data_IF_117563948157
#
_entry.id   IF_117563948157
#
_cell.length_a   1.000
_cell.length_b   1.000
_cell.length_c   1.000
_cell.angle_alpha   90.00
_cell.angle_beta   90.00
_cell.angle_gamma   90.00
#
_symmetry.space_group_name_H-M   'P 1'
#
loop_
_entity.id
_entity.type
_entity.pdbx_description
1 polymer ?
#
# COMPACT_ATOMS: atom_id res chain seq x y z
N UNK A 1 47.24 -33.58 -20.19
CA UNK A 1 47.37 -33.37 -18.27
C UNK A 1 47.60 -32.00 -19.19
N UNK A 2 47.83 -30.65 -20.16
CA UNK A 2 48.08 -30.12 -19.65
C UNK A 2 47.10 -28.55 -20.82
N UNK A 3 46.54 -28.77 -21.59
CA UNK A 3 45.72 -28.38 -22.89
C UNK A 3 44.44 -27.14 -21.70
N UNK A 4 43.97 -28.04 -20.99
CA UNK A 4 42.60 -27.08 -20.03
C UNK A 4 43.07 -26.08 -19.34
N UNK A 5 44.03 -25.92 -18.61
CA UNK A 5 44.44 -24.87 -18.04
C UNK A 5 44.75 -23.73 -18.77
N UNK A 6 44.26 -23.75 -19.77
CA UNK A 6 45.31 -22.52 -20.81
C UNK A 6 43.74 -21.98 -21.65
N UNK A 7 42.87 -22.09 -21.29
CA UNK A 7 41.34 -21.84 -21.57
C UNK A 7 40.73 -21.10 -20.54
N UNK A 8 41.47 -21.05 -19.56
CA UNK A 8 40.46 -20.33 -18.24
C UNK A 8 40.88 -18.92 -18.05
N UNK A 9 42.13 -18.61 -18.66
CA UNK A 9 42.82 -17.28 -18.09
C UNK A 9 42.89 -15.91 -19.58
N UNK A 10 42.25 -16.53 -20.51
CA UNK A 10 41.40 -15.17 -21.40
C UNK A 10 40.40 -14.56 -21.19
N UNK A 11 39.42 -15.09 -20.20
CA UNK A 11 38.54 -14.49 -19.39
C UNK A 11 38.43 -13.55 -18.69
N UNK A 12 39.13 -12.19 -18.45
CA UNK A 12 39.35 -11.00 -17.90
C UNK A 12 38.07 -10.58 -16.94
N UNK A 13 37.11 -11.66 -16.43
CA UNK A 13 36.26 -11.00 -15.70
C UNK A 13 36.89 -10.75 -14.40
N UNK A 14 37.27 -9.52 -14.07
CA UNK A 14 37.39 -8.74 -12.28
C UNK A 14 36.69 -9.30 -11.59
N UNK A 15 36.64 -9.84 -10.52
CA UNK A 15 36.09 -10.20 -9.42
C UNK A 15 35.87 -8.86 -8.82
N UNK A 16 34.84 -8.08 -9.19
CA UNK A 16 34.35 -6.91 -8.54
C UNK A 16 33.50 -7.84 -7.14
N UNK A 17 34.31 -7.21 -5.91
CA UNK A 17 33.30 -7.97 -4.58
C UNK A 17 32.06 -7.03 -4.48
N UNK A 18 31.13 -7.60 -4.92
CA UNK A 18 29.98 -7.39 -4.96
C UNK A 18 29.93 -7.93 -3.29
N UNK A 19 29.98 -6.51 -2.29
CA UNK A 19 29.81 -6.04 -0.87
C UNK A 19 28.38 -6.99 -0.43
N UNK A 20 28.85 -7.98 0.09
CA UNK A 20 27.30 -9.08 0.81
C UNK A 20 26.15 -8.06 1.68
N UNK A 21 25.55 -7.39 0.72
CA UNK A 21 24.52 -6.63 1.78
C UNK A 21 24.15 -7.87 2.87
N UNK A 22 24.30 -7.92 3.75
CA UNK A 22 23.55 -9.00 4.65
C UNK A 22 21.72 -9.03 4.68
N UNK A 23 21.67 -10.03 3.60
CA UNK A 23 20.22 -10.28 3.59
C UNK A 23 19.75 -10.64 4.82
N UNK A 24 18.31 -10.04 5.40
CA UNK A 24 17.69 -10.80 6.76
C UNK A 24 17.05 -11.62 6.37
N UNK A 25 17.81 -12.98 6.46
CA UNK A 25 16.95 -14.30 6.10
C UNK A 25 15.88 -14.40 7.61
N UNK A 26 14.72 -14.66 7.02
CA UNK A 26 13.59 -14.50 7.89
C UNK A 26 13.36 -16.49 8.42
N UNK A 27 13.86 -16.51 9.45
CA UNK A 27 13.32 -18.22 10.41
C UNK A 27 12.15 -18.08 11.48
N UNK A 28 11.08 -18.55 11.24
CA UNK A 28 10.30 -18.80 12.00
C UNK A 28 10.60 -19.92 13.35
N UNK A 29 10.48 -19.74 14.78
CA UNK A 29 10.94 -20.79 15.55
C UNK A 29 9.45 -21.86 15.55
N UNK A 30 8.86 -21.23 14.80
CA UNK A 30 7.17 -21.92 15.05
C UNK A 30 7.06 -22.58 13.59
N UNK A 31 6.39 -23.88 13.63
CA UNK A 31 6.05 -24.56 12.30
C UNK A 31 4.66 -23.40 11.34
N UNK A 32 4.58 -22.02 12.25
CA UNK A 32 3.26 -21.42 11.31
C UNK A 32 4.47 -20.29 10.69
N UNK A 33 5.67 -19.84 10.90
CA UNK A 33 5.79 -19.38 9.97
C UNK A 33 5.93 -19.31 8.25
N UNK A 34 6.28 -18.44 7.04
CA UNK A 34 5.82 -19.38 5.88
C UNK A 34 6.84 -20.30 5.45
N UNK A 35 5.41 -21.44 4.45
CA UNK A 35 6.46 -22.58 4.19
C UNK A 35 6.31 -22.69 3.03
N UNK A 36 6.87 -23.07 1.81
CA UNK A 36 6.95 -23.22 0.51
C UNK A 36 6.01 -24.01 0.57
N UNK A 37 5.17 -23.93 -0.50
CA UNK A 37 4.21 -24.56 -1.16
C UNK A 37 4.82 -25.23 -2.44
N UNK A 38 6.03 -25.02 -3.20
CA UNK A 38 6.08 -25.60 -4.14
C UNK A 38 6.86 -27.27 -3.86
N UNK A 39 6.30 -28.05 -4.65
CA UNK A 39 6.28 -29.66 -4.04
C UNK A 39 8.09 -30.04 -4.45
N UNK A 40 8.29 -29.63 -5.29
CA UNK A 40 9.84 -29.58 -5.72
C UNK A 40 10.65 -29.29 -5.00
N UNK A 41 10.44 -28.11 -3.54
CA UNK A 41 11.34 -27.83 -3.10
C UNK A 41 11.91 -28.27 -2.57
N UNK A 42 13.39 -27.94 -2.21
CA UNK A 42 14.60 -28.77 -0.91
C UNK A 42 14.63 -29.20 0.24
N UNK A 43 13.79 -27.86 0.82
CA UNK A 43 13.40 -27.19 1.98
C UNK A 43 11.90 -28.28 2.46
N UNK A 44 11.20 -29.33 1.49
CA UNK A 44 10.38 -30.18 1.95
C UNK A 44 10.76 -31.32 2.46
N UNK A 45 11.90 -32.03 1.28
CA UNK A 45 12.46 -33.52 1.29
C UNK A 45 13.51 -33.62 1.80
N UNK A 46 14.31 -32.75 2.40
CA UNK A 46 15.47 -32.70 3.31
C UNK A 46 14.98 -32.17 4.73
N UNK A 47 15.22 -32.78 5.85
CA UNK A 47 14.94 -32.98 7.18
C UNK A 47 16.50 -32.50 7.28
N UNK A 48 16.93 -31.28 8.63
CA UNK A 48 17.60 -30.92 9.56
C UNK A 48 18.32 -29.80 9.28
N UNK A 49 19.03 -29.05 8.12
CA UNK A 49 19.87 -28.09 7.88
C UNK A 49 19.04 -27.31 6.70
N UNK A 50 17.85 -26.99 6.21
CA UNK A 50 17.04 -26.56 5.10
C UNK A 50 16.12 -25.86 5.62
N UNK A 51 16.20 -25.34 6.96
CA UNK A 51 14.75 -24.44 7.08
C UNK A 51 14.31 -23.58 5.47
N UNK A 52 12.85 -23.65 5.66
CA UNK A 52 12.88 -22.88 4.33
C UNK A 52 12.76 -21.13 4.25
N UNK A 53 14.10 -20.40 4.14
CA UNK A 53 14.40 -18.78 4.39
C UNK A 53 13.57 -17.68 3.23
N UNK A 54 12.67 -17.21 3.81
CA UNK A 54 11.82 -16.45 2.90
C UNK A 54 12.78 -15.20 2.97
N UNK A 55 12.98 -13.98 2.44
CA UNK A 55 13.15 -12.51 2.16
C UNK A 55 11.63 -11.78 1.68
N UNK A 56 10.82 -10.57 2.26
CA UNK A 56 10.50 -9.43 1.60
C UNK A 56 10.95 -9.89 0.38
N UNK A 57 10.09 -10.07 -0.72
CA UNK A 57 10.24 -9.45 -1.86
C UNK A 57 9.01 -9.29 -2.26
N UNK A 58 9.01 -7.90 -2.05
CA UNK A 58 8.06 -6.70 -2.80
C UNK A 58 8.12 -6.44 -4.02
N UNK A 59 6.68 -7.50 -4.95
CA UNK A 59 6.84 -7.56 -6.58
C UNK A 59 5.65 -6.14 -6.68
N UNK A 60 6.71 -5.02 -7.57
CA UNK A 60 5.83 -4.48 -8.56
C UNK A 60 4.77 -3.60 -7.57
N UNK A 61 3.73 -3.39 -8.50
CA UNK A 61 3.12 -1.53 -7.78
C UNK A 61 1.52 -1.80 -6.77
N UNK A 62 1.60 -2.94 -6.79
CA UNK A 62 0.36 -3.67 -5.14
C UNK A 62 0.58 -3.21 -3.89
N UNK A 63 1.69 -3.30 -3.55
CA UNK A 63 2.04 -3.34 -2.17
C UNK A 63 1.83 -4.97 -1.60
N UNK A 64 1.21 -5.76 -2.12
CA UNK A 64 1.38 -7.44 -1.77
C UNK A 64 2.36 -7.73 -0.95
N UNK A 65 2.06 -8.34 0.28
CA UNK A 65 2.97 -8.60 0.42
C UNK A 65 3.47 -9.96 -0.02
N UNK A 66 4.45 -10.28 -0.71
CA UNK A 66 4.65 -11.23 -1.24
C UNK A 66 6.52 -12.05 -1.15
N UNK A 67 6.27 -12.94 -0.70
CA UNK A 67 7.54 -13.97 0.04
C UNK A 67 7.76 -14.84 -0.66
N UNK A 68 9.22 -14.50 -1.05
CA UNK A 68 10.17 -14.93 -2.12
C UNK A 68 11.35 -16.67 -1.23
N UNK A 69 10.94 -17.32 -2.05
CA UNK A 69 11.47 -18.87 -1.13
C UNK A 69 13.08 -18.42 -1.58
N UNK A 70 14.16 -18.51 -1.12
CA UNK A 70 15.78 -18.48 -1.00
C UNK A 70 16.39 -19.29 -1.73
N UNK A 71 15.18 -20.78 -1.63
CA UNK A 71 15.75 -22.02 -2.48
C UNK A 71 15.46 -22.31 -3.86
N UNK A 72 14.34 -22.00 -3.98
CA UNK A 72 13.18 -22.20 -5.49
C UNK A 72 13.01 -21.33 -5.81
N UNK A 73 13.25 -20.08 -5.33
CA UNK A 73 12.37 -18.37 -6.03
C UNK A 73 11.37 -18.85 -5.89
N UNK A 74 10.63 -19.31 -5.65
CA UNK A 74 8.63 -19.39 -5.67
C UNK A 74 8.43 -18.25 -4.31
N UNK A 75 7.51 -17.86 -4.93
CA UNK A 75 6.90 -16.50 -4.86
C UNK A 75 4.99 -17.05 -4.04
N UNK A 76 5.43 -16.58 -2.83
CA UNK A 76 4.17 -16.76 -1.55
C UNK A 76 3.01 -15.20 -1.92
N UNK A 77 2.16 -15.14 -2.11
CA UNK A 77 1.34 -13.80 -2.14
C UNK A 77 0.52 -13.99 -0.60
N UNK A 78 1.51 -13.19 0.33
CA UNK A 78 0.40 -12.93 1.59
C UNK A 78 -0.86 -12.41 1.46
N UNK A 79 -1.74 -12.59 2.27
CA UNK A 79 -3.01 -11.91 2.37
C UNK A 79 -3.12 -11.43 4.11
N UNK A 80 -2.75 -12.77 4.83
CA UNK A 80 -2.91 -11.97 6.25
C UNK A 80 -2.12 -12.30 7.10
N UNK A 81 -0.99 -11.72 7.84
CA UNK A 81 -0.24 -11.30 8.83
C UNK A 81 -0.33 -11.26 10.22
N UNK A 82 0.61 -11.52 11.08
CA UNK A 82 0.17 -12.00 12.38
C UNK A 82 1.50 -11.93 13.43
N UNK A 83 1.68 -11.82 14.45
CA UNK A 83 2.91 -11.47 15.56
C UNK A 83 2.59 -13.34 16.15
N UNK A 84 3.54 -13.47 16.33
CA UNK A 84 3.49 -15.09 17.07
C UNK A 84 3.15 -15.00 18.16
N UNK A 85 4.43 -14.11 18.96
CA UNK A 85 4.06 -14.04 20.47
C UNK A 85 2.75 -13.78 20.93
N UNK A 86 2.51 -12.82 20.41
CA UNK A 86 0.86 -11.82 20.85
C UNK A 86 -0.32 -13.18 20.22
N UNK A 87 -0.23 -13.83 19.52
CA UNK A 87 -1.06 -14.50 18.34
C UNK A 87 -2.20 -13.59 18.16
N UNK A 88 -1.99 -12.57 17.62
CA UNK A 88 -2.38 -11.71 17.14
C UNK A 88 -2.69 -11.80 14.99
N UNK A 89 -3.58 -11.43 14.61
CA UNK A 89 -3.69 -11.65 13.35
C UNK A 89 -4.64 -10.61 12.35
N UNK A 90 -4.42 -9.88 11.21
CA UNK A 90 -4.88 -8.53 10.78
C UNK A 90 -4.84 -8.72 9.21
N UNK A 91 -5.48 -8.68 7.75
CA UNK A 91 -5.46 -8.46 6.33
C UNK A 91 -4.06 -8.23 6.90
N UNK A 92 -2.90 -8.25 5.50
CA UNK A 92 -2.04 -7.33 5.48
C UNK A 92 -2.44 -5.76 4.33
N UNK A 93 -1.75 -5.39 4.63
CA UNK A 93 -1.97 -3.10 3.98
C UNK A 93 -0.52 -3.20 3.87
N UNK A 94 -0.55 -2.25 2.96
CA UNK A 94 1.07 -2.19 2.30
C UNK A 94 1.21 -1.27 3.36
N UNK A 95 0.75 -0.87 4.38
CA UNK A 95 1.29 0.21 5.75
C UNK A 95 1.38 -0.92 6.66
N UNK A 96 1.35 -1.16 6.53
CA UNK A 96 1.80 -2.70 7.39
C UNK A 96 3.46 -2.81 6.88
N UNK A 97 3.91 -2.80 5.80
CA UNK A 97 5.14 -2.94 5.23
C UNK A 97 6.40 -3.31 6.09
N UNK A 98 6.39 -1.94 6.53
CA UNK A 98 7.53 -1.71 7.84
C UNK A 98 7.59 -2.66 9.22
N UNK A 99 6.30 -2.96 9.37
CA UNK A 99 6.02 -3.60 10.54
C UNK A 99 6.68 -5.32 10.52
N UNK A 100 6.32 -5.45 8.97
CA UNK A 100 5.94 -6.77 8.85
C UNK A 100 7.56 -7.01 8.70
N UNK A 101 8.42 -5.71 8.06
CA UNK A 101 9.92 -5.72 7.67
C UNK A 101 10.74 -6.27 9.27
N UNK A 102 9.89 -5.99 10.55
CA UNK A 102 10.79 -5.38 11.84
C UNK A 102 10.08 -7.10 12.17
N UNK A 103 8.84 -7.44 12.45
CA UNK A 103 8.78 -9.12 12.67
C UNK A 103 9.65 -9.72 12.00
N UNK A 104 10.11 -9.76 10.88
CA UNK A 104 10.78 -10.87 9.74
C UNK A 104 12.11 -10.69 10.52
N UNK A 105 12.49 -9.59 10.81
CA UNK A 105 13.84 -9.34 11.49
C UNK A 105 14.36 -10.32 12.88
N UNK A 106 13.25 -9.88 13.29
CA UNK A 106 12.73 -10.06 15.31
C UNK A 106 12.60 -12.11 14.98
N UNK A 107 11.90 -12.72 13.69
CA UNK A 107 11.64 -13.84 14.27
C UNK A 107 10.10 -14.41 14.43
N UNK A 108 9.36 -12.96 14.44
CA UNK A 108 8.04 -12.95 14.84
C UNK A 108 7.12 -12.96 13.93
N UNK A 109 7.05 -12.94 12.79
CA UNK A 109 6.24 -13.03 11.30
C UNK A 109 5.37 -14.16 11.29
N UNK A 110 3.85 -14.25 11.74
CA UNK A 110 2.93 -15.25 11.43
C UNK A 110 2.48 -14.60 10.22
N UNK A 111 2.03 -15.81 9.00
CA UNK A 111 1.58 -15.60 8.18
C UNK A 111 0.06 -16.60 7.72
N UNK A 112 -0.86 -16.25 7.26
CA UNK A 112 -1.83 -17.30 7.18
C UNK A 112 -2.83 -17.16 5.43
N UNK A 113 -2.97 -17.95 4.92
CA UNK A 113 -3.86 -17.98 3.83
C UNK A 113 -5.32 -18.07 3.89
N UNK A 114 -5.74 -17.91 5.43
CA UNK A 114 -7.11 -17.88 5.55
C UNK A 114 -7.13 -17.37 6.93
N UNK A 115 -8.47 -16.67 7.24
CA UNK A 115 -8.91 -16.57 8.40
C UNK A 115 -9.11 -17.93 9.36
N UNK A 116 -9.74 -18.49 8.42
CA UNK A 116 -9.97 -19.71 9.24
C UNK A 116 -8.76 -20.44 9.52
N UNK A 117 -7.42 -20.06 8.78
CA UNK A 117 -6.41 -20.99 9.14
C UNK A 117 -5.82 -20.29 10.87
N UNK A 118 -5.79 -19.02 10.60
CA UNK A 118 -5.57 -17.88 11.56
C UNK A 118 -5.72 -18.63 13.26
N UNK A 119 -7.68 -18.95 13.04
CA UNK A 119 -8.53 -19.10 14.26
C UNK A 119 -7.88 -20.55 14.80
N UNK A 120 -8.16 -21.73 13.92
CA UNK A 120 -7.69 -23.14 13.90
C UNK A 120 -6.22 -23.22 15.01
N UNK A 121 -5.07 -22.34 14.36
CA UNK A 121 -4.40 -21.64 15.26
C UNK A 121 -4.03 -21.11 16.40
N UNK A 122 -4.82 -20.95 16.84
CA UNK A 122 -5.84 -19.79 18.17
C UNK A 122 -4.81 -18.51 17.99
N UNK A 123 -5.44 -17.98 16.75
CA UNK A 123 -4.55 -17.05 16.79
C UNK A 123 -6.18 -15.64 16.87
N UNK A 124 -6.22 -14.71 17.63
CA UNK A 124 -7.21 -13.73 17.12
C UNK A 124 -6.87 -13.02 16.27
N UNK A 125 -8.23 -11.43 15.94
CA UNK A 125 -7.55 -10.47 15.13
C UNK A 125 -7.06 -9.76 15.96
N UNK A 126 -6.32 -8.86 15.30
CA UNK A 126 -6.07 -7.46 15.69
C UNK A 126 -7.32 -6.45 16.15
N UNK A 127 -7.31 -6.56 17.40
CA UNK A 127 -8.34 -5.23 17.68
C UNK A 127 -8.26 -3.92 17.87
N UNK A 128 -9.06 -2.98 16.41
CA UNK A 128 -8.83 -2.08 16.14
C UNK A 128 -9.01 -0.73 17.44
N UNK A 129 -7.86 -0.14 17.80
CA UNK A 129 -8.64 0.98 18.76
C UNK A 129 -9.99 1.48 18.59
N UNK A 130 -10.42 1.96 19.81
CA UNK A 130 -11.18 3.33 19.45
C UNK A 130 -11.07 3.60 18.29
N UNK A 131 -11.92 3.73 17.19
CA UNK A 131 -12.11 4.98 15.53
C UNK A 131 -12.53 5.93 16.04
N UNK A 132 -11.51 7.06 15.84
CA UNK A 132 -12.38 8.21 16.21
C UNK A 132 -12.43 8.84 14.45
N UNK A 133 -14.35 9.25 14.37
CA UNK A 133 -14.65 10.03 13.27
C UNK A 133 -13.66 11.54 12.73
N UNK A 134 -13.59 11.48 12.01
CA UNK A 134 -12.40 12.83 11.74
C UNK A 134 -12.89 12.90 10.39
N UNK A 135 -14.02 12.68 9.32
CA UNK A 135 -14.62 13.60 8.33
C UNK A 135 -15.96 12.63 8.19
N UNK A 136 -17.44 13.42 8.54
CA UNK A 136 -18.50 12.60 8.47
C UNK A 136 -19.08 13.07 7.25
N UNK A 137 -19.71 12.17 6.35
CA UNK A 137 -20.62 12.46 4.72
C UNK A 137 -20.39 13.85 4.41
N UNK A 138 -21.06 14.88 4.97
CA UNK A 138 -21.08 16.22 4.87
C UNK A 138 -20.11 16.82 4.39
N UNK A 139 -18.47 16.76 5.81
CA UNK A 139 -17.61 16.91 5.67
C UNK A 139 -16.61 16.49 4.88
N UNK A 140 -16.82 15.13 3.86
CA UNK A 140 -16.14 14.54 2.93
C UNK A 140 -16.72 15.25 1.36
N UNK A 141 -17.97 15.72 1.55
CA UNK A 141 -18.35 16.32 0.20
C UNK A 141 -18.88 17.56 -0.05
N UNK A 142 -17.89 18.92 1.48
CA UNK A 142 -17.71 19.75 1.00
C UNK A 142 -16.28 19.68 0.89
N UNK A 143 -15.52 18.80 1.42
CA UNK A 143 -14.02 19.11 0.76
C UNK A 143 -13.95 18.10 -0.49
N UNK A 144 -14.23 17.71 -1.00
CA UNK A 144 -14.81 17.46 -2.76
C UNK A 144 -15.17 18.34 -3.37
N UNK A 145 -15.80 19.67 -2.91
CA UNK A 145 -16.32 20.60 -3.74
C UNK A 145 -15.01 21.86 -3.67
N UNK A 146 -14.77 21.91 -2.71
CA UNK A 146 -13.78 22.62 -2.26
C UNK A 146 -12.68 22.22 -3.30
N UNK A 147 -12.36 20.96 -3.43
CA UNK A 147 -10.82 20.74 -4.31
C UNK A 147 -11.16 21.05 -5.57
N UNK A 148 -12.51 20.55 -6.14
CA UNK A 148 -13.04 20.93 -7.38
C UNK A 148 -12.86 22.11 -7.83
N UNK A 149 -13.25 23.14 -6.83
CA UNK A 149 -13.51 24.85 -7.10
C UNK A 149 -12.22 25.34 -7.64
N UNK A 150 -11.17 24.45 -6.63
CA UNK A 150 -9.41 25.26 -6.10
C UNK A 150 -8.84 24.38 -7.75
N UNK A 151 -9.35 23.42 -8.17
CA UNK A 151 -9.11 23.00 -9.41
C UNK A 151 -9.44 23.79 -10.57
N UNK A 152 -10.71 23.91 -10.81
CA UNK A 152 -11.04 24.98 -11.93
C UNK A 152 -10.58 26.19 -11.75
N UNK A 153 -9.91 26.43 -10.57
CA UNK A 153 -9.51 27.74 -10.61
C UNK A 153 -8.12 27.90 -11.13
N UNK A 154 -7.30 26.89 -10.89
CA UNK A 154 -5.92 26.54 -11.14
C UNK A 154 -6.00 26.05 -12.90
N UNK A 155 -6.93 25.90 -13.47
CA UNK A 155 -7.09 25.31 -14.62
C UNK A 155 -6.96 26.02 -15.63
N UNK A 156 -6.11 26.78 -16.82
CA UNK A 156 -6.21 27.21 -17.92
C UNK A 156 -7.51 27.25 -19.08
N UNK A 157 -7.30 25.73 -18.86
CA UNK A 157 -8.56 25.30 -20.43
C UNK A 157 -9.23 23.70 -19.74
N UNK A 158 -9.69 24.36 -19.16
CA UNK A 158 -11.05 22.31 -18.40
C UNK A 158 -10.95 21.57 -19.68
N UNK A 159 -10.61 21.92 -20.67
CA UNK A 159 -10.70 20.72 -21.94
C UNK A 159 -9.97 19.88 -21.88
N UNK A 160 -8.53 20.38 -21.25
CA UNK A 160 -7.50 19.73 -21.04
C UNK A 160 -7.38 18.46 -20.02
N UNK A 161 -8.43 19.12 -19.14
CA UNK A 161 -8.18 18.27 -17.52
C UNK A 161 -8.70 16.67 -17.88
N UNK A 162 -7.60 16.00 -17.26
CA UNK A 162 -7.64 14.72 -17.13
C UNK A 162 -7.93 14.10 -15.99
N UNK A 163 -8.94 13.72 -15.30
CA UNK A 163 -8.67 13.60 -13.65
C UNK A 163 -8.45 11.73 -13.78
N UNK A 164 -7.27 11.14 -13.13
CA UNK A 164 -6.87 9.90 -12.86
C UNK A 164 -6.94 9.85 -11.23
N UNK A 165 -7.99 8.56 -11.42
CA UNK A 165 -7.68 8.32 -9.93
C UNK A 165 -7.18 6.91 -9.32
N UNK A 166 -6.49 6.98 -8.23
CA UNK A 166 -5.91 5.19 -8.22
C UNK A 166 -6.58 4.54 -7.10
N UNK A 167 -6.60 3.66 -8.11
CA UNK A 167 -7.48 2.44 -7.57
C UNK A 167 -7.59 1.72 -6.16
N UNK A 168 -8.64 1.34 -5.47
CA UNK A 168 -10.01 1.86 -5.88
C UNK A 168 -10.60 3.10 -5.01
N UNK A 169 -10.04 3.06 -4.16
CA UNK A 169 -10.80 4.49 -3.18
C UNK A 169 -10.71 6.09 -4.31
N UNK A 170 -9.77 5.93 -4.84
CA UNK A 170 -9.25 7.44 -5.36
C UNK A 170 -9.97 7.10 -7.08
N UNK A 171 -10.50 6.26 -7.43
CA UNK A 171 -11.31 6.15 -8.41
C UNK A 171 -12.00 6.75 -8.68
N UNK A 172 -13.38 6.72 -7.22
CA UNK A 172 -15.03 6.77 -6.97
C UNK A 172 -14.36 8.07 -6.67
N UNK A 173 -13.37 8.93 -5.11
CA UNK A 173 -13.07 10.19 -5.79
C UNK A 173 -12.96 10.76 -6.86
N UNK A 174 -12.12 10.20 -7.41
CA UNK A 174 -12.12 11.33 -8.84
C UNK A 174 -13.29 11.42 -9.70
N UNK A 175 -14.11 10.27 -9.90
CA UNK A 175 -15.57 9.89 -10.35
C UNK A 175 -16.58 11.28 -9.90
N UNK A 176 -16.31 11.71 -8.37
CA UNK A 176 -16.92 12.30 -7.53
C UNK A 176 -16.59 14.02 -8.12
N UNK A 177 -15.54 14.33 -7.97
CA UNK A 177 -14.43 15.28 -8.19
C UNK A 177 -15.19 15.60 -10.11
N UNK A 178 -14.82 14.91 -10.68
CA UNK A 178 -15.54 14.91 -12.21
C UNK A 178 -16.90 15.59 -11.99
N UNK A 179 -17.58 14.55 -11.63
CA UNK A 179 -19.39 15.06 -11.22
C UNK A 179 -19.44 17.06 -10.95
N UNK A 180 -18.63 16.51 -9.79
CA UNK A 180 -18.40 18.45 -9.29
C UNK A 180 -18.32 19.63 -10.51
N UNK A 181 -17.02 18.99 -10.83
CA UNK A 181 -16.32 20.16 -11.76
C UNK A 181 -17.59 20.03 -13.43
N UNK A 182 -18.19 19.49 -13.58
CA UNK A 182 -19.04 18.89 -14.85
C UNK A 182 -20.34 19.67 -14.32
N UNK A 183 -20.74 20.00 -13.36
CA UNK A 183 -21.77 20.89 -12.84
C UNK A 183 -21.39 22.25 -12.60
N UNK A 184 -19.91 22.50 -12.56
CA UNK A 184 -19.90 24.08 -12.41
C UNK A 184 -19.18 24.76 -13.39
N UNK A 185 -18.15 23.79 -14.35
CA UNK A 185 -17.63 23.89 -15.62
C UNK A 185 -19.05 23.82 -17.09
N UNK A 186 -19.89 23.34 -17.18
CA UNK A 186 -21.17 22.79 -18.02
C UNK A 186 -20.23 21.83 -19.16
N UNK A 187 -19.13 21.37 -18.82
CA UNK A 187 -18.16 20.27 -19.93
C UNK A 187 -17.92 19.19 -19.23
N UNK A 188 -17.99 18.26 -20.09
CA UNK A 188 -17.65 16.94 -20.08
C UNK A 188 -16.53 16.84 -19.34
N UNK A 189 -15.57 16.05 -18.51
CA UNK A 189 -14.72 15.88 -18.18
C UNK A 189 -13.99 14.81 -18.20
N UNK A 190 -13.13 14.15 -18.79
CA UNK A 190 -12.28 12.71 -19.03
C UNK A 190 -12.13 12.10 -17.88
N UNK A 191 -12.86 11.05 -17.26
CA UNK A 191 -12.07 10.33 -15.89
C UNK A 191 -11.41 9.01 -16.15
N UNK A 192 -10.15 8.51 -15.68
CA UNK A 192 -9.42 7.62 -15.74
C UNK A 192 -9.03 6.99 -14.47
N UNK A 193 -8.78 5.98 -13.86
CA UNK A 193 -8.13 4.93 -13.03
C UNK A 193 -6.64 4.26 -13.37
N UNK A 194 -5.93 4.31 -12.98
CA UNK A 194 -4.81 3.98 -12.26
C UNK A 194 -4.88 2.74 -11.47
N UNK A 195 -4.21 1.35 -12.01
CA UNK A 195 -4.19 0.44 -11.32
C UNK A 195 -2.68 0.50 -10.94
N UNK A 196 -2.35 0.42 -9.69
CA UNK A 196 -0.96 0.72 -9.21
C UNK A 196 -1.01 -0.91 -8.81
N UNK A 197 -2.08 -2.30 -8.71
CA UNK A 197 -2.02 -2.72 -7.92
C UNK A 197 -1.83 -4.21 -9.15
N UNK A 198 -1.05 -4.68 -9.06
CA UNK A 198 -0.81 -6.06 -9.69
C UNK A 198 -0.11 -6.15 -10.71
N UNK A 199 -0.21 -7.39 -11.99
CA UNK A 199 0.40 -7.27 -12.81
C UNK A 199 0.17 -5.70 -14.59
N UNK A 200 -0.23 -5.07 -13.94
CA UNK A 200 -1.31 -4.31 -14.97
C UNK A 200 -0.78 -2.69 -14.40
N UNK A 201 0.82 -2.53 -14.62
CA UNK A 201 1.30 -0.83 -15.09
C UNK A 201 0.25 -0.30 -15.81
N UNK A 202 -0.89 -0.05 -15.59
CA UNK A 202 -1.92 0.01 -16.66
C UNK A 202 -2.81 1.00 -16.46
N UNK A 203 -2.95 2.05 -17.09
CA UNK A 203 -4.25 2.81 -17.20
C UNK A 203 -5.37 2.59 -18.39
N UNK A 204 -6.74 2.56 -17.19
CA UNK A 204 -7.70 2.45 -18.11
C UNK A 204 -8.90 3.58 -17.65
N UNK A 205 -9.76 3.68 -18.20
CA UNK A 205 -10.91 4.38 -18.25
C UNK A 205 -12.36 3.89 -17.75
N UNK A 206 -12.80 5.16 -17.01
CA UNK A 206 -13.81 4.72 -16.15
C UNK A 206 -15.19 5.31 -17.15
N UNK A 207 -15.38 5.26 -18.28
CA UNK A 207 -16.48 5.38 -19.24
C UNK A 207 -17.48 4.27 -19.37
N UNK A 208 -18.36 4.54 -19.14
CA UNK A 208 -19.59 3.35 -19.23
C UNK A 208 -20.39 3.12 -20.91
N UNK A 209 -19.45 3.41 -22.00
CA UNK A 209 -20.06 3.21 -23.57
C UNK A 209 -19.22 2.23 -24.00
N UNK A 210 -19.78 1.46 -24.72
CA UNK A 210 -19.60 0.21 -25.17
C UNK A 210 -17.55 0.51 -26.30
N UNK A 211 -17.11 -0.39 -26.00
CA UNK A 211 -15.63 -0.68 -26.25
C UNK A 211 -14.58 -1.42 -25.23
N UNK A 212 -13.76 -2.13 -26.01
CA UNK A 212 -12.61 -2.53 -25.44
C UNK A 212 -11.88 -1.48 -24.65
N UNK A 213 -11.20 -2.30 -23.63
CA UNK A 213 -10.82 -1.19 -22.31
C UNK A 213 -9.59 -0.28 -23.09
N UNK A 214 -9.33 0.71 -23.40
CA UNK A 214 -8.82 2.21 -23.68
C UNK A 214 -8.12 3.01 -23.30
N UNK A 215 -7.10 2.99 -23.05
CA UNK A 215 -6.09 3.96 -21.76
C UNK A 215 -6.10 5.44 -22.20
N UNK A 216 -6.67 6.21 -21.55
CA UNK A 216 -6.71 7.71 -21.39
C UNK A 216 -5.45 7.86 -22.03
N UNK A 217 -5.60 9.05 -22.88
CA UNK A 217 -4.40 9.72 -23.37
C UNK A 217 -3.80 10.74 -22.64
N UNK A 218 -2.79 10.36 -22.19
CA UNK A 218 -2.31 11.79 -21.02
C UNK A 218 -1.01 12.95 -21.64
N UNK A 219 -1.40 12.54 -22.92
CA UNK A 219 0.05 13.49 -23.99
C UNK A 219 -0.72 14.92 -23.98
N UNK A 220 0.27 16.30 -23.85
CA UNK A 220 -0.69 17.34 -23.50
C UNK A 220 -1.68 17.76 -22.39
N UNK A 221 -1.89 16.81 -21.63
CA UNK A 221 -2.92 17.46 -20.62
C UNK A 221 -2.70 17.80 -19.48
N UNK A 222 -3.62 18.52 -18.88
CA UNK A 222 -3.23 19.18 -17.12
C UNK A 222 -4.07 17.78 -16.42
N UNK A 223 -2.89 16.77 -16.02
CA UNK A 223 -4.07 15.68 -14.97
C UNK A 223 -4.04 15.83 -13.93
N UNK A 224 -4.93 15.74 -12.96
CA UNK A 224 -5.33 15.44 -11.66
C UNK A 224 -5.00 13.84 -11.39
N UNK A 225 -4.00 13.77 -10.65
CA UNK A 225 -4.05 12.71 -9.82
C UNK A 225 -4.85 12.52 -8.94
N UNK A 226 -6.01 11.30 -8.30
CA UNK A 226 -6.88 11.41 -7.15
C UNK A 226 -6.45 10.27 -6.20
N UNK A 227 -5.99 10.55 -5.19
CA UNK A 227 -5.43 9.39 -4.02
C UNK A 227 -6.56 9.74 -2.64
N UNK A 228 -7.16 8.21 -1.77
CA UNK A 228 -7.81 8.61 -0.57
C UNK A 228 -7.35 9.71 0.48
N UNK A 229 -5.89 8.83 0.55
CA UNK A 229 -4.81 9.04 1.90
C UNK A 229 -3.77 9.16 1.26
N UNK A 230 -2.84 10.02 1.20
CA UNK A 230 -1.27 10.54 1.30
C UNK A 230 -0.90 10.20 2.38
N UNK A 231 -0.07 9.32 2.77
CA UNK A 231 1.26 8.68 3.69
C UNK A 231 2.90 8.66 2.81
N UNK A 232 3.34 7.91 3.06
CA UNK A 232 5.20 8.06 2.95
C UNK A 232 4.86 8.94 1.30
N UNK A 233 4.31 8.47 0.73
CA UNK A 233 4.12 8.91 -0.95
C UNK A 233 4.52 7.73 -1.96
N UNK A 234 4.90 6.52 -1.63
CA UNK A 234 4.94 5.85 -2.13
C UNK A 234 4.15 5.42 -3.27
N UNK A 235 3.05 5.13 -2.86
CA UNK A 235 1.50 5.08 -4.28
C UNK A 235 1.73 5.96 -5.26
N UNK A 236 1.64 7.07 -4.75
CA UNK A 236 2.16 8.32 -5.43
C UNK A 236 2.98 8.50 -7.02
N UNK A 237 4.32 8.11 -5.98
CA UNK A 237 5.59 7.76 -6.94
C UNK A 237 5.39 6.58 -7.94
N UNK A 238 4.57 5.31 -8.18
CA UNK A 238 4.86 4.75 -8.65
C UNK A 238 3.67 5.38 -9.53
N UNK A 239 2.18 5.60 -9.52
CA UNK A 239 1.30 6.47 -10.39
C UNK A 239 1.80 7.53 -11.55
N UNK A 240 2.73 7.77 -10.48
CA UNK A 240 3.46 9.36 -11.73
C UNK A 240 4.33 8.40 -12.42
N UNK A 241 4.92 7.04 -12.60
CA UNK A 241 6.02 6.67 -13.24
C UNK A 241 4.99 5.75 -14.32
N UNK A 242 3.33 4.96 -14.11
CA UNK A 242 2.73 5.04 -15.03
C UNK A 242 2.53 5.77 -15.74
N UNK A 243 2.02 7.18 -15.70
CA UNK A 243 1.61 8.33 -16.44
C UNK A 243 2.45 8.31 -17.13
N UNK A 244 4.15 8.63 -16.92
CA UNK A 244 4.92 9.06 -17.74
C UNK A 244 5.22 8.34 -18.92
N UNK A 245 5.16 6.93 -18.22
CA UNK A 245 5.41 5.86 -19.06
C UNK A 245 3.94 5.55 -20.48
N UNK A 246 2.93 6.27 -20.41
CA UNK A 246 2.04 6.09 -21.07
C UNK A 246 1.86 7.11 -21.73
N UNK A 247 2.78 8.45 -21.50
CA UNK A 247 3.13 9.44 -22.39
C UNK A 247 3.51 10.60 -21.24
N UNK A 248 3.57 12.22 -22.39
CA UNK A 248 4.21 13.08 -21.29
C UNK A 248 2.90 14.06 -21.38
N UNK A 249 2.27 14.06 -19.92
CA UNK A 249 1.56 15.35 -19.89
C UNK A 249 2.07 16.52 -19.66
N UNK A 250 1.10 17.51 -19.91
CA UNK A 250 1.40 19.11 -19.86
C UNK A 250 1.34 19.57 -18.21
N UNK A 251 0.84 18.94 -17.78
CA UNK A 251 1.32 19.12 -15.74
C UNK A 251 0.62 17.73 -15.16
N UNK A 252 1.02 17.38 -13.95
CA UNK A 252 0.73 16.11 -13.06
C UNK A 252 0.37 17.28 -11.40
N UNK A 253 -1.05 17.59 -11.23
CA UNK A 253 -1.12 17.62 -10.03
C UNK A 253 -1.71 16.71 -9.30
N UNK A 254 -1.84 16.95 -7.97
CA UNK A 254 -2.27 15.86 -6.66
C UNK A 254 -3.36 16.27 -5.68
N UNK A 255 -4.38 15.55 -6.04
CA UNK A 255 -5.56 15.99 -5.16
C UNK A 255 -5.71 14.71 -4.08
N UNK A 256 -5.75 14.90 -2.76
CA UNK A 256 -5.93 14.36 -1.71
C UNK A 256 -7.04 14.16 -0.73
N UNK A 257 -8.11 13.16 -0.30
CA UNK A 257 -9.21 13.44 0.60
C UNK A 257 -8.75 13.62 1.68
N UNK A 258 -7.25 13.24 1.84
CA UNK A 258 -6.61 13.63 3.58
C UNK A 258 -5.25 13.66 3.45
N UNK A 259 -4.53 14.13 3.97
CA UNK A 259 -3.27 14.24 4.54
C UNK A 259 -2.76 13.89 5.82
N UNK A 260 -2.24 12.76 6.09
CA UNK A 260 -2.36 12.54 7.17
C UNK A 260 -0.19 12.52 7.79
N UNK A 261 0.40 13.94 6.80
CA UNK A 261 2.04 13.57 7.07
C UNK A 261 2.65 12.70 7.10
N UNK A 262 3.82 12.17 7.42
CA UNK A 262 4.84 11.17 7.51
C UNK A 262 5.37 10.68 6.08
N UNK A 263 5.71 11.74 5.03
CA UNK A 263 6.29 11.74 3.83
C UNK A 263 7.51 11.09 3.89
N UNK A 264 7.54 9.95 3.41
CA UNK A 264 8.83 9.39 3.07
C UNK A 264 9.72 9.98 1.73
N UNK A 265 9.10 10.36 0.60
CA UNK A 265 9.17 10.87 -0.93
C UNK A 265 8.97 12.78 -0.72
N UNK A 266 9.59 13.26 -1.21
CA UNK A 266 9.05 14.81 -1.46
C UNK A 266 8.16 14.71 -2.35
N UNK A 267 6.90 14.36 -2.20
CA UNK A 267 5.52 14.99 -3.14
C UNK A 267 4.86 15.42 -2.13
N UNK A 268 4.40 16.75 -2.49
CA UNK A 268 3.73 17.45 -1.80
C UNK A 268 2.07 17.82 -2.27
N UNK A 269 0.75 17.21 -2.14
CA UNK A 269 -0.66 17.31 -2.76
C UNK A 269 -0.53 18.75 -2.73
N UNK A 270 -1.61 19.13 -4.21
CA UNK A 270 -1.66 20.47 -4.33
C UNK A 270 -3.03 20.91 -3.78
N UNK A 271 -3.91 19.92 -3.73
CA UNK A 271 -5.22 19.95 -3.49
C UNK A 271 -5.61 18.94 -2.37
N UNK A 272 -5.98 19.21 -1.02
CA UNK A 272 -6.25 18.04 0.47
C UNK A 272 -7.62 18.86 1.23
N UNK A 273 -8.24 17.74 0.79
CA UNK A 273 -9.77 17.67 1.68
C UNK A 273 -9.64 18.41 3.19
N UNK A 274 -8.67 17.74 3.76
CA UNK A 274 -8.49 17.56 5.43
C UNK A 274 -7.42 16.74 5.59
N UNK A 275 -6.29 17.63 6.55
CA UNK A 275 -4.83 17.69 6.63
C UNK A 275 -5.08 17.19 8.29
N UNK A 276 -4.46 16.44 8.72
CA UNK A 276 -4.45 15.51 9.96
C UNK A 276 -2.98 15.03 10.88
N UNK A 277 -3.06 15.76 11.71
CA UNK A 277 -1.95 14.95 12.44
C UNK A 277 -2.16 13.63 13.17
N UNK A 278 -1.12 12.83 12.69
CA UNK A 278 -1.48 11.73 13.10
C UNK A 278 0.00 11.19 13.58
N UNK A 279 -0.27 10.12 14.37
CA UNK A 279 0.91 9.36 14.98
C UNK A 279 1.60 8.20 13.86
N UNK A 280 2.88 7.61 13.68
CA UNK A 280 3.16 6.36 12.95
C UNK A 280 2.02 4.89 13.34
N UNK A 281 2.05 5.08 14.81
CA UNK A 281 0.98 4.24 15.11
C UNK A 281 -0.70 4.33 14.57
N UNK A 282 -1.10 5.19 14.43
CA UNK A 282 -2.24 5.60 13.63
C UNK A 282 -2.01 5.44 12.24
N UNK A 283 -3.84 4.67 12.04
CA UNK A 283 -3.63 4.63 10.38
C UNK A 283 -5.38 5.42 10.22
N UNK A 284 -5.30 5.82 8.75
CA UNK A 284 -6.74 6.42 8.43
C UNK A 284 -7.59 5.87 7.92
N UNK A 285 -8.21 5.30 7.80
CA UNK A 285 -9.42 4.53 6.68
C UNK A 285 -10.30 5.23 6.33
N UNK A 286 -10.91 5.68 4.95
CA UNK A 286 -11.82 6.40 4.17
C UNK A 286 -12.85 4.83 3.98
N UNK A 287 -14.20 5.30 4.22
CA UNK A 287 -15.09 4.57 3.67
C UNK A 287 -16.00 5.31 3.06
N UNK A 288 -16.35 4.78 1.67
CA UNK A 288 -16.84 5.16 0.71
C UNK A 288 -18.45 4.10 0.35
N UNK A 289 -19.45 4.51 0.11
CA UNK A 289 -20.94 3.88 -0.13
C UNK A 289 -20.28 3.13 -1.14
N UNK A 290 -19.35 3.63 -2.17
CA UNK A 290 -19.71 2.54 -3.31
C UNK A 290 -18.95 1.52 -3.11
N UNK A 291 -17.65 1.48 -2.00
CA UNK A 291 -17.37 0.29 -1.64
C UNK A 291 -17.57 -0.76 -0.53
N UNK A 292 -18.44 0.06 0.21
CA UNK A 292 -19.02 -0.66 1.24
C UNK A 292 -20.42 -0.92 1.35
N UNK A 293 -20.89 -0.68 0.65
CA UNK A 293 -22.44 -1.32 0.45
C UNK A 293 -23.62 -0.68 1.12
N UNK A 294 -23.73 0.94 0.66
CA UNK A 294 -24.38 1.59 1.25
C UNK A 294 -24.38 2.16 2.80
N UNK A 295 -23.26 2.14 3.15
CA UNK A 295 -22.87 3.08 4.48
C UNK A 295 -22.66 4.24 4.54
N UNK A 296 -23.30 5.17 5.20
CA UNK A 296 -22.35 6.14 4.93
C UNK A 296 -20.91 6.81 4.66
N UNK A 297 -20.54 7.30 3.58
CA UNK A 297 -19.16 8.11 3.24
C UNK A 297 -18.44 8.58 4.94
N UNK A 298 -17.35 8.43 5.90
CA UNK A 298 -17.03 8.53 6.71
C UNK A 298 -14.98 8.35 6.57
N UNK A 299 -14.23 9.46 7.31
CA UNK A 299 -12.71 9.07 7.70
C UNK A 299 -12.80 8.67 9.34
N UNK A 300 -12.27 7.69 9.58
CA UNK A 300 -12.14 6.99 10.46
C UNK A 300 -10.43 7.68 11.02
N UNK A 301 -9.72 7.31 12.23
CA UNK A 301 -8.67 7.11 12.70
C UNK A 301 -8.59 6.06 14.07
N UNK A 302 -7.60 5.30 13.33
CA UNK A 302 -7.79 4.19 14.33
C UNK A 302 -6.50 3.96 14.89
N UNK A 303 -5.85 3.54 16.15
CA UNK A 303 -4.49 3.19 16.67
C UNK A 303 -4.62 1.62 16.40
N UNK A 304 -3.20 0.89 15.51
CA UNK A 304 -2.99 0.09 16.01
C UNK A 304 -2.42 -0.66 17.40
N UNK A 305 -3.18 -1.24 18.53
CA UNK A 305 -3.04 -1.58 19.72
C UNK A 305 -1.83 -2.37 19.76
N UNK A 306 -0.63 -2.44 19.82
CA UNK A 306 0.29 -3.54 20.30
C UNK A 306 -0.03 -3.66 22.07
N UNK A 307 -0.22 -4.96 22.24
CA UNK A 307 -0.84 -5.34 23.47
C UNK A 307 0.28 -5.15 24.56
N UNK A 308 1.89 -4.35 24.47
CA UNK A 308 2.79 -3.98 25.28
C UNK A 308 2.45 -2.72 26.04
N UNK A 309 1.25 -1.37 24.71
CA UNK A 309 0.90 -0.80 25.21
C UNK A 309 0.00 -0.40 26.08
N UNK A 310 -0.77 -1.73 26.42
CA UNK A 310 -2.00 -1.63 27.33
C UNK A 310 -1.74 -1.91 28.54
N UNK A 311 -0.69 -2.73 28.97
CA UNK A 311 0.33 -2.84 30.05
C UNK A 311 0.34 -1.81 30.62
N UNK A 312 1.71 -0.94 30.05
CA UNK A 312 1.89 0.26 29.93
C UNK A 312 1.12 1.63 30.93
N UNK A 313 -0.71 1.78 30.14
CA UNK A 313 -1.24 2.35 30.17
C UNK A 313 -1.93 1.85 32.01
N UNK A 314 -1.71 0.19 31.94
CA UNK A 314 -2.40 0.30 33.31
C UNK A 314 -1.51 0.32 34.54
N UNK A 315 -0.37 0.21 33.93
CA UNK A 315 0.58 0.72 34.64
C UNK A 315 0.17 1.91 35.56
N UNK A 316 0.59 2.81 34.86
CA UNK A 316 0.59 4.38 34.82
C UNK A 316 -0.98 4.90 35.18
N UNK A 317 -1.97 3.94 35.32
CA UNK A 317 -3.45 4.30 35.87
C UNK A 317 -3.70 4.17 37.28
N UNK A 318 -2.59 3.19 37.48
CA UNK A 318 -2.62 2.28 39.09
C UNK A 318 -2.01 2.95 40.00
N UNK A 319 -1.43 4.23 39.71
CA UNK A 319 -0.60 4.74 40.72
C UNK A 319 -1.39 5.86 41.51
N UNK A 320 -2.10 5.69 42.15
CA UNK A 320 -2.86 6.60 43.36
C UNK A 320 -1.70 6.49 44.66
N UNK A 321 -0.95 6.86 44.96
CA UNK A 321 -0.34 7.30 45.75
C UNK A 321 1.24 8.36 46.21
N UNK A 322 1.50 9.34 46.43
CA UNK A 322 2.41 10.04 46.91
C UNK A 322 1.55 11.49 47.44
N UNK A 323 0.54 11.86 47.86
CA UNK A 323 0.98 13.16 48.24
C UNK A 323 0.15 12.89 49.90
N UNK A 324 1.18 12.59 51.14
CA UNK A 324 0.84 13.28 52.38
C UNK A 324 2.28 13.01 53.09
#
# INVERSE_FOLDING_TARGET
MAILQFLFDSLGVTRASVAQKKISLYESPEAIGPQCVNGNCVSRTEPVSTRPRFEVFFTGPSGALILRCFYCSHQLKVQYVGHTRSRKYCPYDISLGETVREWMKRAELAIFDSIKQAEELRYEPYKSGPQRNIMDEAEIRAAICQMSEQILQGSEDPDRLLILGIRTKGSFLAKRISEELEKSSRRKIEVGEIEIYGTGDELRRLSPLDGEPSSPNVKERAVILVDDVIHTGMTVKTALSIIFKSGRPQSVRLAVLVDRGHREIPVKPDYVGKRIPSSERERVRVKLREVEGDEKDKVVIYSIVSPEDSNQRSALSSNPKAES
#
